data_IF_583905465197
#
_entry.id   IF_583905465197
#
_cell.length_a   1.000
_cell.length_b   1.000
_cell.length_c   1.000
_cell.angle_alpha   90.00
_cell.angle_beta   90.00
_cell.angle_gamma   90.00
#
_symmetry.space_group_name_H-M   'P 1'
#
loop_
_entity.id
_entity.type
_entity.pdbx_description
1 polymer ?
#
# COMPACT_ATOMS: atom_id res chain seq x y z
N UNK A 1 -12.56 8.86 1.43
CA UNK A 1 -10.76 8.37 1.46
C UNK A 1 -10.72 7.18 0.62
N UNK A 2 -10.39 6.73 -0.74
CA UNK A 2 -10.62 5.99 -1.50
C UNK A 2 -10.12 4.68 -0.89
N UNK A 3 -10.66 3.48 -1.54
CA UNK A 3 -10.14 2.16 -1.13
C UNK A 3 -9.23 1.87 -1.97
N UNK A 4 -8.37 0.96 -1.67
CA UNK A 4 -6.60 0.89 -2.00
C UNK A 4 -6.78 -0.74 -1.65
N UNK A 5 -6.01 -1.77 -2.95
CA UNK A 5 -5.78 -3.01 -2.85
C UNK A 5 -4.48 -2.93 -3.06
N UNK A 6 -3.90 -3.97 -2.17
CA UNK A 6 -2.18 -4.02 -1.56
C UNK A 6 -1.90 -6.06 -1.86
N UNK A 7 -1.61 -5.38 -3.04
CA UNK A 7 -0.45 -7.09 -3.41
C UNK A 7 0.50 -7.38 -3.37
N UNK A 8 1.25 -8.83 -3.08
CA UNK A 8 2.38 -8.86 -3.27
C UNK A 8 2.77 -9.41 -5.08
N UNK A 9 3.54 -8.89 -5.59
CA UNK A 9 3.98 -9.61 -6.82
C UNK A 9 4.47 -11.35 -6.80
N UNK A 10 4.68 -11.71 -7.97
CA UNK A 10 6.08 -12.61 -7.93
C UNK A 10 7.33 -12.44 -7.49
N UNK A 11 7.90 -11.22 -7.89
CA UNK A 11 8.90 -10.84 -7.67
C UNK A 11 9.46 -10.05 -5.80
N UNK A 12 8.16 -9.99 -4.96
CA UNK A 12 8.42 -9.92 -3.37
C UNK A 12 8.03 -8.20 -3.68
N UNK A 13 7.84 -7.51 -5.01
CA UNK A 13 7.95 -6.45 -4.71
C UNK A 13 5.85 -5.78 -4.19
N UNK A 14 5.38 -4.72 -3.21
CA UNK A 14 4.23 -4.29 -3.48
C UNK A 14 3.47 -3.73 -4.60
N UNK A 15 2.30 -3.78 -5.18
CA UNK A 15 1.41 -3.35 -5.76
C UNK A 15 0.26 -2.78 -5.21
N UNK A 16 0.08 -1.34 -5.90
CA UNK A 16 -0.63 -0.56 -5.71
C UNK A 16 -1.78 -0.07 -5.91
N UNK A 17 -3.31 -0.52 -5.80
CA UNK A 17 -4.13 -0.33 -6.59
C UNK A 17 -4.82 0.51 -6.17
N UNK A 18 -5.85 1.60 -7.10
CA UNK A 18 -6.41 2.19 -6.89
C UNK A 18 -8.03 2.28 -6.92
N UNK A 19 -8.75 1.58 -7.11
CA UNK A 19 -9.93 0.80 -7.75
C UNK A 19 -10.26 2.00 -8.82
N UNK A 20 -10.75 3.17 -7.69
CA UNK A 20 -11.90 4.58 -8.25
C UNK A 20 -11.00 4.94 -9.12
N UNK A 21 -9.86 5.50 -9.23
CA UNK A 21 -9.07 5.83 -10.32
C UNK A 21 -8.28 5.06 -11.63
N UNK A 22 -8.82 3.32 -11.37
CA UNK A 22 -8.41 2.56 -11.88
C UNK A 22 -6.57 2.78 -11.96
N UNK A 23 -6.07 2.94 -11.30
CA UNK A 23 -4.52 2.98 -11.17
C UNK A 23 -3.72 2.13 -9.97
N UNK A 24 -2.86 1.54 -10.95
CA UNK A 24 -2.16 0.57 -10.39
C UNK A 24 -0.54 0.99 -10.38
N UNK A 25 0.44 1.09 -9.37
CA UNK A 25 1.53 1.19 -8.97
C UNK A 25 2.37 0.39 -8.11
N UNK A 26 3.63 0.60 -8.71
CA UNK A 26 4.55 -0.35 -7.62
C UNK A 26 4.90 0.59 -7.02
N UNK A 27 4.63 -0.19 -5.12
CA UNK A 27 4.97 0.73 -4.17
C UNK A 27 6.72 0.39 -4.10
N UNK A 28 7.59 1.89 -3.94
CA UNK A 28 8.59 2.31 -3.65
C UNK A 28 9.04 2.15 -2.13
N UNK A 29 8.66 2.75 -1.19
CA UNK A 29 8.58 2.89 -0.33
C UNK A 29 7.61 2.55 0.72
N UNK A 30 7.71 2.20 2.25
CA UNK A 30 6.63 1.60 2.73
C UNK A 30 7.13 2.31 4.35
N UNK A 31 6.45 2.84 5.16
CA UNK A 31 7.35 3.50 6.10
C UNK A 31 7.43 2.32 7.32
N UNK A 32 6.26 1.41 7.27
CA UNK A 32 6.56 0.49 8.04
C UNK A 32 6.25 -0.88 7.64
N UNK A 33 7.20 -1.81 7.48
CA UNK A 33 7.17 -3.19 7.02
C UNK A 33 7.79 -3.81 7.24
N UNK A 34 7.33 -4.46 8.65
CA UNK A 34 7.57 -5.34 8.96
C UNK A 34 6.48 -6.71 9.36
N UNK A 35 7.01 -7.62 10.19
CA UNK A 35 5.75 -8.61 10.25
C UNK A 35 5.06 -7.95 11.56
N UNK A 36 5.69 -7.01 12.61
CA UNK A 36 4.79 -6.57 13.54
C UNK A 36 4.26 -5.17 13.26
N UNK A 37 4.47 -4.29 12.58
CA UNK A 37 3.92 -3.26 11.88
C UNK A 37 4.04 -3.27 10.47
N UNK A 38 2.32 -2.68 10.09
CA UNK A 38 2.75 -2.63 8.49
C UNK A 38 1.92 -1.61 8.31
N UNK A 39 2.14 -0.69 7.14
CA UNK A 39 1.69 0.40 6.62
C UNK A 39 2.54 1.89 6.53
N UNK A 40 1.14 3.20 7.18
CA UNK A 40 1.69 4.57 7.28
C UNK A 40 2.58 4.75 5.85
N UNK A 41 3.30 6.17 5.95
CA UNK A 41 3.31 6.57 4.65
C UNK A 41 3.84 5.44 3.25
N UNK A 42 3.08 5.50 2.63
CA UNK A 42 3.43 5.14 1.18
C UNK A 42 4.45 5.87 0.24
N UNK A 43 4.81 5.80 -0.34
CA UNK A 43 5.44 6.19 -1.78
C UNK A 43 6.01 5.45 -2.71
N UNK A 44 4.83 5.53 -4.16
CA UNK A 44 4.43 5.07 -5.34
C UNK A 44 5.53 4.94 -6.46
N UNK A 45 5.79 4.29 -7.25
CA UNK A 45 6.86 4.46 -8.17
C UNK A 45 7.01 6.05 -9.02
N UNK A 46 5.71 6.01 -9.27
CA UNK A 46 5.48 7.65 -9.96
C UNK A 46 5.68 8.96 -9.01
N UNK A 47 5.70 8.68 -7.90
CA UNK A 47 6.46 10.03 -6.88
C UNK A 47 5.12 10.38 -5.78
N UNK A 48 4.05 9.49 -6.18
CA UNK A 48 2.59 10.03 -5.84
C UNK A 48 2.82 9.29 -4.00
N UNK A 49 2.20 9.89 -3.22
CA UNK A 49 2.40 9.36 -1.82
C UNK A 49 1.06 9.50 -0.97
N UNK A 50 1.14 8.09 0.05
CA UNK A 50 -0.49 8.15 0.28
C UNK A 50 0.03 7.66 1.89
N UNK A 51 -0.82 7.68 2.36
CA UNK A 51 -1.16 7.29 3.72
C UNK A 51 -2.09 6.06 4.06
N UNK A 52 -1.37 4.81 4.95
CA UNK A 52 -1.86 3.62 5.31
C UNK A 52 -2.23 3.91 5.95
N UNK A 53 -3.64 3.28 7.51
CA UNK A 53 -3.50 3.44 8.66
C UNK A 53 -2.92 2.37 9.19
N UNK A 54 -1.94 2.16 9.66
CA UNK A 54 -1.10 1.07 10.22
C UNK A 54 -1.56 0.15 10.87
N UNK A 55 -1.24 -1.40 10.44
CA UNK A 55 -1.93 -2.41 11.17
C UNK A 55 -0.90 -3.03 11.89
N UNK A 56 -1.08 -3.76 12.92
CA UNK A 56 -0.42 -4.45 13.79
C UNK A 56 -1.59 -5.72 14.45
N UNK A 57 -0.94 -7.05 13.77
CA UNK A 57 0.66 -7.09 13.06
C UNK A 57 0.03 -7.06 11.82
N UNK A 58 0.99 -7.28 10.70
CA UNK A 58 1.02 -7.01 9.52
C UNK A 58 -0.23 -7.90 8.94
N UNK A 59 -0.94 -7.33 7.55
CA UNK A 59 -1.67 -8.43 7.33
C UNK A 59 -1.50 -9.12 6.52
N UNK A 60 -2.60 -10.31 5.74
CA UNK A 60 -2.13 -11.05 4.87
C UNK A 60 -2.63 -10.75 3.84
N UNK A 61 -1.68 -10.72 2.50
CA UNK A 61 -1.82 -9.80 1.23
C UNK A 61 -2.58 -11.07 -0.04
N UNK A 62 -3.43 -10.69 -0.42
CA UNK A 62 -4.12 -9.08 -0.42
C UNK A 62 -4.97 -8.76 0.21
N UNK A 63 -5.15 -7.43 0.44
CA UNK A 63 -5.62 -6.88 1.23
C UNK A 63 -6.43 -5.65 0.97
N UNK A 64 -7.74 -5.07 0.96
CA UNK A 64 -8.25 -3.90 0.73
C UNK A 64 -7.97 -2.73 2.17
N UNK A 65 -7.56 -1.55 1.88
CA UNK A 65 -7.42 -0.44 2.97
C UNK A 65 -8.19 0.63 2.18
N UNK A 66 -7.69 1.73 3.43
CA UNK A 66 -8.39 3.15 2.64
C UNK A 66 -7.20 3.45 2.87
N UNK A 67 -6.54 4.53 1.91
CA UNK A 67 -5.15 4.88 1.70
C UNK A 67 -6.13 6.92 1.33
N UNK A 68 -5.18 7.63 2.76
CA UNK A 68 -5.10 9.18 2.31
C UNK A 68 -3.98 9.52 1.17
N UNK A 69 -4.53 10.62 0.56
CA UNK A 69 -3.67 11.39 0.01
C UNK A 69 -2.91 12.50 0.48
N UNK A 70 -1.40 12.31 0.15
CA UNK A 70 -0.95 13.22 0.92
C UNK A 70 -0.54 14.07 0.04
#
# INVERSE_FOLDING_TARGET
>A
MPSVMIRQTESGALSFYVAKKDLEETVSTLEFDSPEKWGGEVELADGSKFYLEPQEPAPKLPITLRAKRL
#
